data_IF_231258961913
#
_entry.id   IF_231258961913
#
_cell.length_a   1.000
_cell.length_b   1.000
_cell.length_c   1.000
_cell.angle_alpha   90.00
_cell.angle_beta   90.00
_cell.angle_gamma   90.00
#
_symmetry.space_group_name_H-M   'P 1'
#
loop_
_entity.id
_entity.type
_entity.pdbx_description
1 polymer ?
#
# COMPACT_ATOMS: atom_id res chain seq x y z
N UNK A 1 9.20 1.10 1.64
CA UNK A 1 8.60 1.75 3.00
C UNK A 1 9.73 2.44 3.72
N UNK A 2 9.14 3.72 4.26
CA UNK A 2 10.24 3.93 5.41
C UNK A 2 9.83 3.63 6.36
N UNK A 3 11.34 3.88 6.72
CA UNK A 3 11.61 3.39 8.10
C UNK A 3 10.83 3.20 9.41
N UNK A 4 10.60 2.86 10.41
CA UNK A 4 9.39 3.32 11.54
C UNK A 4 10.50 4.06 12.40
N UNK A 5 9.88 5.14 12.58
CA UNK A 5 10.87 6.56 13.52
C UNK A 5 10.00 6.39 14.61
N UNK A 6 10.54 6.44 15.60
CA UNK A 6 9.68 6.94 17.08
C UNK A 6 9.66 8.15 17.08
N UNK A 7 8.98 9.10 16.33
CA UNK A 7 8.38 9.93 16.49
C UNK A 7 7.75 10.59 17.92
N UNK A 8 8.06 11.55 17.97
CA UNK A 8 7.31 11.83 19.65
C UNK A 8 6.06 13.31 19.52
N UNK A 9 6.56 14.04 18.22
CA UNK A 9 5.49 14.81 17.67
C UNK A 9 4.47 14.33 17.81
N UNK A 10 3.43 15.18 18.04
CA UNK A 10 1.66 14.99 17.51
C UNK A 10 1.69 14.55 16.50
N UNK A 11 0.46 13.34 15.41
CA UNK A 11 0.64 13.46 14.26
C UNK A 11 1.58 12.20 13.70
N UNK A 12 2.86 12.69 14.41
CA UNK A 12 3.97 11.67 14.06
C UNK A 12 3.61 10.37 14.57
N UNK A 13 2.96 9.68 14.99
CA UNK A 13 3.18 8.68 15.51
C UNK A 13 3.01 7.66 15.10
N UNK A 14 3.78 6.99 14.93
CA UNK A 14 4.06 5.96 13.86
C UNK A 14 2.38 5.24 14.18
N UNK A 15 1.77 4.62 13.24
CA UNK A 15 0.55 3.80 12.96
C UNK A 15 0.91 2.34 11.98
N UNK A 16 -0.28 1.44 12.19
CA UNK A 16 -0.05 0.13 11.21
C UNK A 16 -1.37 0.79 10.39
N UNK A 17 -1.17 0.28 9.10
CA UNK A 17 -2.22 1.08 8.56
C UNK A 17 -2.08 -0.61 7.21
N UNK A 18 -3.81 -0.63 6.68
CA UNK A 18 -3.68 -1.66 5.62
C UNK A 18 -3.33 -0.51 4.35
N UNK A 19 -2.52 -1.36 3.56
CA UNK A 19 -2.38 0.04 2.50
C UNK A 19 -3.87 -0.48 1.19
N UNK A 20 -4.18 -1.46 1.41
CA UNK A 20 -5.77 -1.45 0.46
C UNK A 20 -7.19 -1.59 2.01
N UNK A 21 -7.27 -0.06 1.76
CA UNK A 21 -8.41 -0.43 2.96
C UNK A 21 -9.18 -1.95 3.39
N UNK A 22 -9.22 -1.78 4.63
CA UNK A 22 -10.19 -2.99 4.97
C UNK A 22 -11.35 -3.13 4.70
N UNK A 23 -11.69 -1.72 4.31
CA UNK A 23 -13.78 -2.08 3.62
C UNK A 23 -13.54 -2.45 2.41
N UNK A 24 -12.43 -2.63 1.47
CA UNK A 24 -12.01 -2.80 -0.04
C UNK A 24 -11.82 -4.42 0.22
N UNK A 25 -11.20 -4.33 0.86
CA UNK A 25 -10.30 -6.41 0.93
C UNK A 25 -10.22 -6.39 2.18
N UNK A 26 -10.31 -6.75 3.59
CA UNK A 26 -10.49 -7.45 4.77
C UNK A 26 -9.30 -8.59 4.95
N UNK A 27 -8.24 -8.11 4.86
CA UNK A 27 -7.13 -8.67 4.55
C UNK A 27 -6.00 -7.96 5.68
N UNK A 28 -5.18 -9.05 6.61
CA UNK A 28 -4.38 -8.85 7.76
C UNK A 28 -2.87 -9.13 7.42
N UNK A 29 -3.17 -9.48 6.07
CA UNK A 29 -1.48 -10.19 5.38
C UNK A 29 -0.68 -8.96 5.27
N UNK A 30 0.81 -9.74 5.82
CA UNK A 30 2.02 -8.79 5.93
C UNK A 30 1.80 -7.58 4.57
N UNK A 31 1.57 -8.57 3.24
CA UNK A 31 1.75 -7.49 2.09
C UNK A 31 0.63 -6.38 1.90
N UNK A 32 -0.34 -6.76 2.92
CA UNK A 32 -1.51 -5.40 2.60
C UNK A 32 -1.10 -4.42 4.26
N UNK A 33 -0.71 -4.45 5.51
CA UNK A 33 0.27 -4.03 6.50
C UNK A 33 1.32 -2.72 5.64
N UNK A 34 1.14 -1.97 6.30
CA UNK A 34 2.07 -0.73 6.49
C UNK A 34 2.37 0.16 7.40
N UNK A 35 3.91 0.83 7.68
CA UNK A 35 3.77 1.50 8.62
C UNK A 35 3.63 3.24 8.12
N UNK A 36 2.45 4.18 9.12
CA UNK A 36 2.40 5.24 8.37
C UNK A 36 2.28 6.30 9.50
N UNK A 37 2.34 7.33 9.21
CA UNK A 37 2.02 8.35 10.58
C UNK A 37 0.62 8.14 10.92
N UNK A 38 0.07 8.34 11.93
CA UNK A 38 -1.26 8.16 12.56
C UNK A 38 -2.29 9.29 11.75
N UNK A 39 -1.54 10.22 11.67
CA UNK A 39 -2.32 11.81 10.99
C UNK A 39 -2.42 11.36 9.68
N UNK A 40 -1.27 10.95 8.73
CA UNK A 40 -1.60 10.38 7.68
C UNK A 40 -2.52 9.46 6.65
N UNK A 41 -2.33 8.16 8.36
CA UNK A 41 -3.57 7.42 8.16
C UNK A 41 -5.05 7.98 8.54
N UNK A 42 -5.06 8.74 9.25
CA UNK A 42 -6.50 9.38 9.49
C UNK A 42 -6.47 10.04 8.01
N UNK A 43 -6.01 10.78 7.82
CA UNK A 43 -6.23 11.52 6.45
C UNK A 43 -7.21 10.45 5.19
N UNK A 44 -5.90 9.66 5.00
CA UNK A 44 -6.10 8.17 3.71
C UNK A 44 -7.43 7.72 4.25
N UNK A 45 -7.82 7.56 5.71
CA UNK A 45 -8.94 6.60 5.23
C UNK A 45 -8.83 5.45 4.80
N UNK A 46 -10.34 5.54 4.43
CA UNK A 46 -10.78 4.41 3.19
C UNK A 46 -10.29 4.59 1.71
N UNK A 47 -9.69 5.72 1.17
CA UNK A 47 -9.53 5.84 -0.08
C UNK A 47 -8.47 5.04 -0.69
N UNK A 48 -8.23 4.51 -1.85
CA UNK A 48 -7.02 4.05 -2.23
C UNK A 48 -5.72 4.89 -2.23
N UNK A 49 -4.81 4.87 -2.38
CA UNK A 49 -3.70 5.78 -2.19
C UNK A 49 -3.02 5.88 -4.02
N UNK A 50 -2.50 7.00 -4.17
CA UNK A 50 -1.84 7.27 -5.36
C UNK A 50 -1.43 6.67 -5.91
N UNK A 51 -0.56 6.67 -7.31
CA UNK A 51 0.37 5.70 -8.14
C UNK A 51 1.77 5.72 -7.61
N UNK A 52 2.28 7.14 -6.92
CA UNK A 52 3.41 6.80 -6.24
C UNK A 52 3.29 6.33 -5.17
N UNK A 53 2.64 6.00 -4.01
CA UNK A 53 2.53 5.21 -3.01
C UNK A 53 2.40 3.81 -3.49
N UNK A 54 1.47 3.27 -4.62
CA UNK A 54 1.51 1.65 -5.09
C UNK A 54 3.08 1.62 -5.74
N UNK A 55 3.45 2.47 -5.94
CA UNK A 55 5.03 1.73 -6.69
C UNK A 55 5.79 1.72 -5.49
N UNK A 56 5.96 2.43 -4.21
CA UNK A 56 6.90 2.26 -3.12
C UNK A 56 6.10 0.54 -2.26
N UNK A 57 4.82 0.62 -2.54
CA UNK A 57 4.16 -0.93 -1.88
C UNK A 57 4.94 -1.92 -2.65
N UNK A 58 4.67 -1.95 -3.71
CA UNK A 58 4.97 -2.92 -4.48
C UNK A 58 6.25 -3.55 -4.65
N UNK A 59 7.17 -2.02 -4.44
CA UNK A 59 8.64 -2.46 -4.74
C UNK A 59 9.09 -3.72 -3.29
N UNK A 60 7.93 -2.97 -2.26
CA UNK A 60 8.72 -4.17 -1.06
C UNK A 60 8.34 -5.91 -1.16
N UNK A 61 7.48 -6.28 -2.41
CA UNK A 61 6.92 -7.53 -2.23
C UNK A 61 8.43 -7.71 -4.05
N UNK A 62 8.82 -7.47 -4.35
CA UNK A 62 9.43 -7.52 -5.73
C UNK A 62 10.80 -8.01 -4.94
N UNK A 63 10.48 -9.48 -6.28
CA UNK A 63 12.18 -10.74 -6.15
C UNK A 63 13.41 -9.98 -5.71
N UNK A 64 14.38 -10.37 -4.39
CA UNK A 64 15.20 -9.85 -4.63
C UNK A 64 15.33 -8.56 -3.80
N UNK A 65 14.15 -7.59 -3.60
CA UNK A 65 14.39 -6.50 -2.20
C UNK A 65 14.60 -7.21 -1.12
N UNK A 66 15.32 -6.33 -0.38
CA UNK A 66 15.95 -6.34 1.07
C UNK A 66 14.25 -6.65 1.99
N UNK A 67 13.30 -5.48 1.56
CA UNK A 67 12.24 -5.88 2.06
C UNK A 67 11.90 -7.04 2.32
N UNK A 68 11.50 -7.22 1.04
CA UNK A 68 10.63 -8.70 1.01
C UNK A 68 11.33 -10.01 1.28
N UNK A 69 12.82 -9.91 1.98
CA UNK A 69 13.33 -10.52 2.54
C UNK A 69 13.08 -10.90 3.97
N UNK A 70 12.82 -9.69 4.26
CA UNK A 70 12.42 -9.44 6.17
C UNK A 70 11.58 -9.62 5.70
N UNK A 71 10.50 -9.43 5.21
CA UNK A 71 8.84 -9.85 5.41
C UNK A 71 8.81 -11.74 5.39
N UNK A 72 9.48 -12.02 4.71
CA UNK A 72 9.52 -13.29 4.56
C UNK A 72 10.14 -14.06 5.99
N UNK A 73 11.01 -13.22 6.51
CA UNK A 73 11.92 -13.86 7.42
C UNK A 73 10.86 -13.45 8.80
N UNK A 74 10.04 -12.32 8.61
CA UNK A 74 8.98 -12.14 9.66
C UNK A 74 7.78 -13.30 10.09
N UNK A 75 7.21 -13.59 8.59
CA UNK A 75 6.67 -13.95 8.09
C UNK A 75 6.37 -15.52 8.90
N UNK A 76 7.79 -16.53 8.28
CA UNK A 76 8.38 -17.45 9.31
C UNK A 76 8.44 -18.09 10.49
N UNK A 77 8.60 -16.07 11.16
CA UNK A 77 8.81 -16.10 12.74
C UNK A 77 7.78 -16.54 13.08
N UNK A 78 6.46 -16.08 12.78
CA UNK A 78 5.37 -15.60 13.50
C UNK A 78 4.49 -16.51 12.85
N UNK A 79 4.73 -17.90 12.02
CA UNK A 79 3.69 -18.68 11.52
C UNK A 79 2.93 -18.05 10.33
N UNK A 80 3.09 -17.26 9.43
CA UNK A 80 2.13 -16.40 8.52
C UNK A 80 2.34 -16.89 7.20
N UNK A 81 1.19 -17.22 6.52
CA UNK A 81 1.81 -17.63 5.38
C UNK A 81 1.54 -16.45 4.71
N UNK A 82 2.66 -15.50 3.75
CA UNK A 82 2.06 -14.96 2.65
C UNK A 82 1.87 -15.18 1.11
N UNK A 83 1.13 -14.15 1.02
CA UNK A 83 0.25 -14.36 -0.42
C UNK A 83 0.84 -12.90 -1.28
N UNK A 84 1.56 -12.33 -1.50
CA UNK A 84 1.75 -10.92 -1.92
C UNK A 84 1.49 -11.00 -3.75
N UNK A 85 1.44 -11.83 -4.26
CA UNK A 85 0.91 -12.16 -5.54
C UNK A 85 -1.05 -12.10 -5.71
N UNK A 86 -1.46 -12.77 -4.27
CA UNK A 86 -2.90 -12.68 -4.22
C UNK A 86 -3.55 -10.89 -4.03
N UNK A 87 -2.43 -10.57 -3.20
CA UNK A 87 -2.52 -9.01 -2.97
C UNK A 87 -2.13 -8.29 -4.08
N UNK A 88 -1.36 -7.93 -4.73
CA UNK A 88 -1.56 -7.38 -5.84
C UNK A 88 -2.32 -7.68 -7.04
N UNK A 89 -2.72 -8.97 -7.34
CA UNK A 89 -4.39 -9.11 -7.70
C UNK A 89 -5.47 -8.72 -7.20
N UNK A 90 -6.05 -8.40 -6.28
CA UNK A 90 -6.23 -7.86 -6.34
C UNK A 90 -6.46 -5.98 -6.05
N UNK A 91 -5.28 -5.41 -6.00
CA UNK A 91 -4.97 -4.44 -5.96
C UNK A 91 -5.06 -3.92 -7.25
N UNK A 92 -4.78 -4.48 -7.84
CA UNK A 92 -4.76 -4.30 -9.79
C UNK A 92 -6.50 -4.57 -9.75
N UNK A 93 -7.20 -5.72 -9.74
CA UNK A 93 -8.99 -5.41 -9.99
C UNK A 93 -8.91 -4.00 -8.98
N UNK A 94 -8.85 -3.82 -8.08
CA UNK A 94 -9.31 -2.71 -7.33
C UNK A 94 -9.01 -0.97 -8.34
N UNK A 95 -7.86 -0.96 -8.14
CA UNK A 95 -7.44 -0.15 -8.84
C UNK A 95 -8.46 0.46 -10.41
N UNK A 96 -8.21 -1.11 -11.22
CA UNK A 96 -8.30 -0.71 -12.94
C UNK A 96 -9.69 -0.30 -13.09
N UNK A 97 -10.25 -0.93 -12.22
CA UNK A 97 -11.70 -0.32 -12.31
C UNK A 97 -12.32 0.33 -11.96
N UNK A 98 -11.58 1.45 -11.34
CA UNK A 98 -11.99 3.13 -10.79
C UNK A 98 -12.35 3.61 -11.90
N UNK A 99 -13.72 4.52 -11.65
CA UNK A 99 -13.88 5.26 -12.32
C UNK A 99 -12.65 6.62 -13.07
N UNK A 100 -12.80 7.26 -14.24
CA UNK A 100 -11.71 8.11 -14.03
C UNK A 100 -11.63 9.04 -13.06
N UNK A 101 -12.74 9.58 -12.56
CA UNK A 101 -12.91 10.93 -11.58
C UNK A 101 -12.08 10.65 -10.51
N UNK A 102 -12.31 9.19 -10.06
CA UNK A 102 -11.99 8.36 -8.74
C UNK A 102 -10.69 9.50 -8.15
N UNK A 103 -10.55 9.86 -6.51
CA UNK A 103 -10.13 10.52 -5.99
C UNK A 103 -9.05 9.62 -5.18
N UNK A 104 -7.84 9.32 -5.12
CA UNK A 104 -6.98 8.64 -4.51
C UNK A 104 -5.91 10.24 -3.71
N UNK A 105 -5.82 9.39 -2.39
CA UNK A 105 -5.17 10.01 -1.61
C UNK A 105 -3.46 10.14 -2.40
N UNK A 106 -2.99 11.62 -2.10
CA UNK A 106 -1.24 11.47 -2.03
C UNK A 106 -0.76 11.93 -0.79
N UNK A 107 -1.19 13.15 -0.10
CA UNK A 107 -0.83 13.61 1.43
C UNK A 107 -1.53 14.21 1.87
N UNK A 108 -1.69 14.39 3.02
CA UNK A 108 -2.43 15.08 4.05
C UNK A 108 -3.96 15.02 3.59
N UNK A 109 -4.41 16.55 3.35
CA UNK A 109 -5.43 16.50 2.04
C UNK A 109 -5.75 16.88 1.08
N UNK A 110 -4.11 16.16 0.74
CA UNK A 110 -4.38 16.56 -1.10
C UNK A 110 -4.54 15.15 -1.96
N UNK A 111 -5.37 15.19 -2.75
CA UNK A 111 -5.94 14.11 -3.30
C UNK A 111 -5.74 14.41 -4.94
N UNK A 112 -5.33 13.10 -5.98
CA UNK A 112 -5.55 12.99 -7.45
C UNK A 112 -6.30 12.31 -7.92
N UNK A 113 -6.68 12.87 -9.05
CA UNK A 113 -7.54 11.97 -9.85
C UNK A 113 -6.82 10.39 -10.35
N UNK A 114 -7.43 9.25 -10.75
CA UNK A 114 -6.67 7.89 -11.02
C UNK A 114 -5.80 8.18 -12.47
N UNK A 115 -4.58 8.44 -12.56
CA UNK A 115 -3.73 8.28 -13.44
C UNK A 115 -3.63 7.11 -14.15
N UNK A 116 -4.26 6.42 -15.31
CA UNK A 116 -4.06 5.68 -15.40
C UNK A 116 -3.12 5.01 -15.81
N UNK A 117 -1.83 5.38 -17.12
CA UNK A 117 -0.99 5.21 -17.08
C UNK A 117 0.25 4.83 -15.86
N UNK A 118 0.40 5.65 -15.15
CA UNK A 118 1.08 6.06 -13.95
C UNK A 118 0.64 4.23 -13.03
N UNK A 119 -0.76 3.99 -12.83
CA UNK A 119 -0.85 3.40 -12.15
C UNK A 119 -1.04 2.01 -12.68
N UNK A 120 -0.66 1.70 -14.23
CA UNK A 120 -0.72 0.80 -14.70
C UNK A 120 1.04 0.49 -14.79
N UNK A 121 1.58 1.56 -14.70
CA UNK A 121 3.15 1.23 -14.53
C UNK A 121 3.82 0.82 -13.12
N UNK A 122 3.00 1.24 -12.29
CA UNK A 122 3.24 1.15 -10.63
C UNK A 122 2.45 -0.24 -10.13
N UNK A 123 1.40 -0.89 -10.87
CA UNK A 123 0.95 -2.79 -10.70
C UNK A 123 1.39 -3.23 -11.42
N UNK A 124 2.48 -2.67 -12.18
CA UNK A 124 3.20 -3.43 -13.43
C UNK A 124 2.16 -4.49 -14.57
N UNK A 125 1.17 -3.89 -14.66
CA UNK A 125 0.22 -4.08 -15.99
C UNK A 125 0.81 -3.90 -17.33
N UNK A 126 1.00 -4.60 -18.40
CA UNK A 126 1.81 -4.49 -19.62
C UNK A 126 0.00 -3.82 -20.34
N UNK A 127 0.44 -3.34 -20.92
CA UNK A 127 -0.27 -2.51 -22.08
C UNK A 127 -0.13 -3.63 -23.04
N UNK A 128 -1.93 -4.57 -23.03
CA UNK A 128 -1.60 -5.63 -24.21
C UNK A 128 -1.83 -5.22 -26.05
#
# INVERSE_FOLDING_TARGET
MERLRLASRAGQTPDVDHFIPWSRYPDDGLENLVVAHARCNAQKSDLLAAAAHVDHWRARTRSGSPVAAELDRVAEAIGWTRHPERTLGVARALYLRLPEDARLWLRGEEFVTADWPALEAALGVTAA
#
